data_IF_788834999693
#
_entry.id   IF_788834999693
#
_cell.length_a   1.000
_cell.length_b   1.000
_cell.length_c   1.000
_cell.angle_alpha   90.00
_cell.angle_beta   90.00
_cell.angle_gamma   90.00
#
_symmetry.space_group_name_H-M   'P 1'
#
loop_
_entity.id
_entity.type
_entity.pdbx_description
1 polymer ?
#
# COMPACT_ATOMS: atom_id res chain seq x y z
N UNK A 1 16.71 9.06 -19.59
CA UNK A 1 17.05 7.55 -18.82
C UNK A 1 15.72 6.58 -19.62
N UNK A 2 16.29 5.30 -20.23
CA UNK A 2 15.91 4.44 -21.08
C UNK A 2 14.42 3.67 -20.53
N UNK A 3 13.52 3.97 -21.10
CA UNK A 3 12.28 3.84 -20.59
C UNK A 3 11.39 2.33 -21.35
N UNK A 4 12.08 1.28 -21.42
CA UNK A 4 12.09 0.41 -22.15
C UNK A 4 11.57 -0.45 -20.41
N UNK A 5 9.94 -0.78 -20.65
CA UNK A 5 8.84 -1.72 -19.73
C UNK A 5 9.54 -3.35 -19.30
N UNK A 6 10.48 -3.55 -20.18
CA UNK A 6 11.11 -5.01 -19.98
C UNK A 6 12.34 -4.91 -18.43
N UNK A 7 12.67 -3.91 -18.60
CA UNK A 7 13.75 -3.60 -17.46
C UNK A 7 13.40 -3.51 -16.25
N UNK A 8 11.92 -3.54 -15.97
CA UNK A 8 11.30 -2.92 -14.37
C UNK A 8 10.41 -4.01 -14.25
N UNK A 9 10.32 -4.75 -14.77
CA UNK A 9 9.07 -5.99 -15.10
C UNK A 9 10.23 -6.87 -14.48
N UNK A 10 9.66 -7.92 -13.12
CA UNK A 10 10.93 -9.22 -13.08
C UNK A 10 9.39 -9.99 -12.62
N UNK A 11 9.41 -10.77 -13.84
CA UNK A 11 8.50 -11.79 -13.86
C UNK A 11 9.56 -12.79 -12.89
N UNK A 12 9.13 -13.26 -11.55
CA UNK A 12 9.34 -14.72 -10.59
C UNK A 12 9.16 -16.13 -11.73
N UNK A 13 9.96 -16.39 -12.37
CA UNK A 13 9.61 -17.76 -12.61
C UNK A 13 9.23 -19.17 -12.13
N UNK A 14 9.01 -18.85 -10.66
CA UNK A 14 8.64 -20.16 -9.74
C UNK A 14 7.11 -19.80 -9.56
N UNK A 15 6.58 -19.03 -9.84
CA UNK A 15 5.24 -18.77 -9.67
C UNK A 15 4.74 -17.55 -10.44
N UNK A 16 3.24 -17.56 -10.99
CA UNK A 16 3.12 -16.63 -11.97
C UNK A 16 2.34 -15.20 -11.29
N UNK A 17 3.53 -14.73 -10.16
CA UNK A 17 3.55 -13.35 -9.61
C UNK A 17 3.98 -12.19 -10.45
N UNK A 18 3.31 -11.13 -11.27
CA UNK A 18 4.15 -10.16 -11.25
C UNK A 18 4.55 -9.23 -10.29
N UNK A 19 5.58 -9.17 -9.91
CA UNK A 19 6.49 -7.88 -9.13
C UNK A 19 6.78 -6.58 -9.82
N UNK A 20 6.26 -5.33 -9.94
CA UNK A 20 6.80 -4.07 -10.32
C UNK A 20 7.45 -3.27 -9.16
N UNK A 21 8.51 -3.54 -9.37
CA UNK A 21 9.94 -2.51 -8.70
C UNK A 21 8.90 -0.99 -8.17
N UNK A 22 8.71 0.02 -9.67
CA UNK A 22 8.17 0.94 -9.50
C UNK A 22 7.22 1.48 -8.50
N UNK A 23 6.32 -0.18 -8.96
CA UNK A 23 5.21 0.74 -7.55
C UNK A 23 5.56 0.22 -6.27
N UNK A 24 6.67 -0.96 -5.69
CA UNK A 24 7.46 -0.76 -4.49
C UNK A 24 7.88 0.40 -3.96
N UNK A 25 8.85 1.23 -4.80
CA UNK A 25 9.69 2.07 -4.75
C UNK A 25 8.49 3.07 -4.45
N UNK A 26 7.55 3.38 -5.25
CA UNK A 26 6.47 4.82 -5.40
C UNK A 26 5.71 4.24 -4.23
N UNK A 27 5.13 3.41 -3.13
CA UNK A 27 4.81 2.93 -2.35
C UNK A 27 5.77 3.54 -1.09
N UNK A 28 6.76 3.42 -0.93
CA UNK A 28 7.97 3.41 0.20
C UNK A 28 8.12 5.23 0.26
N UNK A 29 8.22 5.56 -0.73
CA UNK A 29 8.11 7.36 -1.24
C UNK A 29 7.15 7.59 -0.07
N UNK A 30 6.10 7.36 -0.41
CA UNK A 30 4.63 7.31 -0.38
C UNK A 30 4.37 7.56 1.42
N UNK A 31 5.07 6.53 2.27
CA UNK A 31 5.15 6.22 3.34
C UNK A 31 5.85 7.00 3.98
N UNK A 32 7.10 7.33 3.28
CA UNK A 32 8.27 8.24 3.79
C UNK A 32 7.88 9.76 3.78
N UNK A 33 6.92 10.19 2.94
CA UNK A 33 6.47 11.54 3.20
C UNK A 33 5.35 11.64 4.33
N UNK A 34 4.68 10.58 4.21
CA UNK A 34 3.98 10.77 5.29
C UNK A 34 4.33 10.38 6.98
N UNK A 35 5.54 9.43 7.02
CA UNK A 35 6.49 9.77 8.25
C UNK A 35 6.97 11.01 8.11
N UNK A 36 7.39 11.52 7.54
CA UNK A 36 7.77 13.26 7.68
C UNK A 36 7.18 14.32 8.05
N UNK A 37 6.06 14.18 7.31
CA UNK A 37 5.28 15.30 7.23
C UNK A 37 3.96 15.26 8.38
N UNK A 38 2.87 14.41 8.47
CA UNK A 38 1.87 14.38 9.41
C UNK A 38 2.17 13.00 10.39
N UNK A 39 3.03 12.48 10.43
CA UNK A 39 3.08 11.64 11.65
C UNK A 39 4.94 11.81 12.13
N UNK A 40 5.42 12.77 12.07
CA UNK A 40 6.45 13.48 12.61
C UNK A 40 6.66 13.07 14.35
N UNK A 41 5.44 12.86 15.11
CA UNK A 41 6.02 12.72 16.23
C UNK A 41 5.55 11.46 16.92
N UNK A 42 5.22 10.49 16.44
CA UNK A 42 4.91 9.13 16.44
C UNK A 42 5.41 8.45 17.50
N UNK A 43 4.97 7.73 18.61
CA UNK A 43 5.34 6.50 19.24
C UNK A 43 5.48 5.74 18.73
N UNK A 44 6.21 4.67 19.05
CA UNK A 44 6.65 3.02 18.29
C UNK A 44 5.37 2.47 18.38
N UNK A 45 4.43 2.60 19.75
CA UNK A 45 3.34 1.71 20.07
C UNK A 45 2.10 2.56 18.97
N UNK A 46 2.37 3.03 18.30
CA UNK A 46 1.43 3.34 17.37
C UNK A 46 1.52 3.32 15.96
N UNK A 47 2.80 2.95 15.59
CA UNK A 47 3.17 2.39 14.36
C UNK A 47 2.10 1.36 13.51
N UNK A 48 1.75 0.24 14.20
CA UNK A 48 0.92 -0.97 13.56
C UNK A 48 -0.29 -0.39 13.05
N UNK A 49 -0.96 0.87 13.71
CA UNK A 49 -1.99 1.61 13.40
C UNK A 49 -1.92 2.32 12.11
N UNK A 50 -0.84 3.02 12.11
CA UNK A 50 -0.68 4.04 10.84
C UNK A 50 -0.06 3.15 9.19
N UNK A 51 0.54 1.71 9.92
CA UNK A 51 0.69 1.23 8.97
C UNK A 51 -0.67 0.41 8.23
N UNK A 52 -1.04 0.09 9.31
CA UNK A 52 -2.40 -0.59 8.74
C UNK A 52 -3.34 0.46 7.61
N UNK A 53 -3.69 1.48 8.65
CA UNK A 53 -4.22 2.74 7.55
C UNK A 53 -3.66 3.51 6.50
N UNK A 54 -1.97 2.80 6.21
CA UNK A 54 -1.44 3.57 5.29
C UNK A 54 -1.60 2.25 4.18
N UNK A 55 -1.79 0.89 4.21
CA UNK A 55 -2.14 -0.13 3.74
C UNK A 55 -3.41 -0.21 3.05
N UNK A 56 -4.26 0.56 3.84
CA UNK A 56 -5.96 0.24 3.43
C UNK A 56 -5.69 1.36 2.40
N UNK A 57 -4.99 2.58 2.67
CA UNK A 57 -5.49 3.69 1.71
C UNK A 57 -4.58 3.25 -0.10
N UNK A 58 -3.33 2.44 0.19
CA UNK A 58 -2.61 2.20 -0.43
C UNK A 58 -3.20 1.28 -1.66
N UNK A 59 -3.85 -0.20 -1.13
CA UNK A 59 -4.61 -0.78 -1.39
C UNK A 59 -5.84 -0.81 -2.25
N UNK A 60 -6.21 0.61 -1.75
CA UNK A 60 -8.02 1.22 -2.12
C UNK A 60 -7.81 2.30 -3.15
N UNK A 61 -6.89 2.64 -3.31
CA UNK A 61 -6.10 4.19 -4.08
C UNK A 61 -6.71 3.98 -5.74
N UNK A 62 -7.42 3.27 -6.23
CA UNK A 62 -8.16 2.92 -7.44
C UNK A 62 -9.41 2.96 -7.14
N UNK A 63 -10.08 2.87 -6.08
CA UNK A 63 -11.44 2.78 -5.56
C UNK A 63 -11.94 4.28 -5.48
N UNK A 64 -13.12 4.56 -6.29
CA UNK A 64 -13.79 5.97 -5.67
C UNK A 64 -13.94 6.41 -4.08
N UNK A 65 -14.68 7.15 -3.63
CA UNK A 65 -14.68 8.04 -2.57
C UNK A 65 -15.76 6.58 -1.95
N UNK A 66 -16.83 6.75 -2.50
CA UNK A 66 -17.97 5.92 -2.16
C UNK A 66 -17.85 4.45 -2.04
N UNK A 67 -17.18 3.93 -3.00
CA UNK A 67 -16.53 2.45 -3.32
C UNK A 67 -15.56 2.36 -2.31
N UNK A 68 -15.16 3.33 -1.52
CA UNK A 68 -14.23 2.78 -0.42
C UNK A 68 -14.79 3.03 1.02
N UNK A 69 -15.88 3.29 1.29
CA UNK A 69 -16.75 2.97 2.65
C UNK A 69 -17.37 2.17 2.52
N UNK A 70 -17.39 0.97 1.72
CA UNK A 70 -17.78 -0.47 2.16
C UNK A 70 -16.37 -1.74 2.65
N UNK A 71 -15.24 -1.42 1.89
CA UNK A 71 -14.17 -2.16 2.63
C UNK A 71 -13.65 -1.31 4.02
N UNK A 72 -14.03 -0.42 3.82
CA UNK A 72 -13.78 0.46 5.53
C UNK A 72 -14.07 -0.26 6.56
N UNK A 73 -15.74 -0.39 6.69
CA UNK A 73 -16.54 -1.01 7.53
C UNK A 73 -16.03 -1.75 7.43
N UNK A 74 -16.15 -3.36 6.58
CA UNK A 74 -15.47 -4.40 6.88
C UNK A 74 -13.98 -4.10 7.33
N UNK A 75 -13.38 -3.33 7.03
CA UNK A 75 -12.21 -3.44 7.62
C UNK A 75 -12.03 -3.21 9.45
N UNK A 76 -13.09 -2.17 9.84
CA UNK A 76 -13.47 -2.23 11.02
C UNK A 76 -13.57 -3.12 12.08
N UNK A 77 -15.01 -3.89 11.35
CA UNK A 77 -15.01 -5.35 11.68
C UNK A 77 -14.63 -6.33 11.90
N UNK A 78 -13.10 -6.45 11.37
CA UNK A 78 -11.86 -7.42 11.46
C UNK A 78 -12.38 -8.11 10.04
N UNK A 79 -12.74 -8.12 9.46
CA UNK A 79 -13.14 -8.70 8.06
C UNK A 79 -12.61 -8.40 7.32
N UNK A 80 -11.22 -8.77 7.36
CA UNK A 80 -9.83 -7.33 6.14
C UNK A 80 -10.11 -8.70 4.75
N UNK A 81 -10.14 -8.07 3.76
CA UNK A 81 -10.11 -9.59 2.82
C UNK A 81 -8.99 -9.92 2.27
N UNK A 82 -7.84 -9.28 2.85
CA UNK A 82 -6.12 -9.93 2.86
C UNK A 82 -5.96 -10.97 4.06
N UNK A 83 -7.03 -11.07 5.33
CA UNK A 83 -6.65 -12.07 6.10
C UNK A 83 -7.09 -13.29 6.24
N UNK A 84 -7.62 -13.58 5.47
CA UNK A 84 -8.03 -15.23 5.27
C UNK A 84 -7.39 -15.77 4.69
#
# INVERSE_FOLDING_TARGET
MNHNAKVFFRISRIGGWLARKNTAESSFAWLERRHNGILHQLLRRHLPRYTNEFAFRWNSRTLTGGERIVPAINGMEGNWPECR
#
